data_IF_435228327731
#
_entry.id   IF_435228327731
#
_cell.length_a   1.000
_cell.length_b   1.000
_cell.length_c   1.000
_cell.angle_alpha   90.00
_cell.angle_beta   90.00
_cell.angle_gamma   90.00
#
_symmetry.space_group_name_H-M   'P 1'
#
loop_
_entity.id
_entity.type
_entity.pdbx_description
1 polymer ?
#
# COMPACT_ATOMS: atom_id res chain seq x y z
N UNK A 1 4.92 -67.81 -7.26
CA UNK A 1 5.14 -66.25 -6.62
C UNK A 1 4.70 -65.04 -7.52
N UNK A 2 3.67 -64.34 -7.05
CA UNK A 2 3.13 -63.45 -8.28
C UNK A 2 3.30 -61.78 -7.43
N UNK A 3 4.75 -61.70 -7.21
CA UNK A 3 4.63 -60.35 -6.08
C UNK A 3 3.75 -59.02 -6.57
N UNK A 4 2.86 -58.42 -5.70
CA UNK A 4 2.32 -57.58 -5.65
C UNK A 4 2.87 -56.49 -6.46
N UNK A 5 2.16 -56.24 -8.08
CA UNK A 5 2.51 -54.85 -8.78
C UNK A 5 2.26 -53.52 -8.80
N UNK A 6 1.05 -53.33 -7.08
CA UNK A 6 -0.13 -52.54 -6.71
C UNK A 6 0.72 -51.35 -6.00
N UNK A 7 1.85 -50.98 -6.53
CA UNK A 7 2.52 -50.43 -5.30
C UNK A 7 3.37 -49.06 -5.99
N UNK A 8 3.41 -48.43 -7.12
CA UNK A 8 3.84 -47.56 -8.20
C UNK A 8 2.67 -46.52 -8.19
N UNK A 9 1.48 -46.72 -8.28
CA UNK A 9 0.35 -45.77 -8.04
C UNK A 9 0.10 -44.88 -6.78
N UNK A 10 0.51 -44.91 -5.80
CA UNK A 10 0.23 -44.06 -4.98
C UNK A 10 0.49 -43.09 -4.56
N UNK A 11 1.67 -42.42 -5.27
CA UNK A 11 2.82 -41.43 -5.12
C UNK A 11 2.15 -40.28 -6.01
N UNK A 12 1.40 -40.44 -6.89
CA UNK A 12 0.29 -39.79 -7.98
C UNK A 12 -0.64 -38.93 -7.08
N UNK A 13 -1.38 -39.55 -5.86
CA UNK A 13 -2.41 -38.86 -4.78
C UNK A 13 -2.00 -38.25 -3.81
N UNK A 14 -0.59 -37.65 -3.98
CA UNK A 14 -0.43 -36.62 -2.42
C UNK A 14 -1.48 -35.52 -2.66
N UNK A 15 -2.20 -35.21 -1.89
CA UNK A 15 -3.17 -33.92 -1.98
C UNK A 15 -2.57 -32.44 -2.32
N UNK A 16 -3.07 -32.36 -3.61
CA UNK A 16 -2.44 -30.84 -4.10
C UNK A 16 -2.41 -29.95 -2.54
N UNK A 17 -1.50 -29.54 -1.91
CA UNK A 17 -1.69 -28.81 -0.65
C UNK A 17 -1.70 -27.64 -0.94
N UNK A 18 -3.37 -26.55 -0.64
CA UNK A 18 -3.87 -25.87 -0.97
C UNK A 18 -2.93 -24.60 -1.04
N UNK A 19 -2.10 -24.09 -2.04
CA UNK A 19 -1.31 -23.02 -2.14
C UNK A 19 -1.80 -21.32 -1.20
N UNK A 20 -1.63 -21.54 -0.04
CA UNK A 20 -1.99 -20.76 0.98
C UNK A 20 -1.18 -19.41 -0.08
N UNK A 21 -2.20 -18.21 -0.07
CA UNK A 21 -1.01 -16.85 -0.91
C UNK A 21 -0.25 -16.50 0.29
N UNK A 22 0.73 -15.91 -0.42
CA UNK A 22 2.28 -15.72 0.30
C UNK A 22 2.34 -14.38 0.58
N UNK A 23 0.80 -13.45 0.49
CA UNK A 23 0.48 -12.24 0.84
C UNK A 23 -0.75 -12.33 1.47
N UNK A 24 -1.09 -12.60 2.38
CA UNK A 24 -2.64 -12.52 3.40
C UNK A 24 -2.90 -11.15 3.47
N UNK A 25 -2.61 -10.32 3.05
CA UNK A 25 -2.88 -8.86 3.18
C UNK A 25 -4.44 -8.46 3.59
N UNK A 26 -4.71 -7.22 4.20
CA UNK A 26 -6.57 -7.18 4.01
C UNK A 26 -6.60 -6.12 2.91
N UNK A 27 -7.42 -6.48 2.05
CA UNK A 27 -7.86 -6.06 0.90
C UNK A 27 -7.68 -4.56 1.53
N UNK A 28 -8.23 -4.03 2.14
CA UNK A 28 -7.40 -2.24 2.59
C UNK A 28 -6.66 -1.88 2.10
N UNK A 29 -5.54 -2.62 2.76
CA UNK A 29 -3.99 -2.03 2.74
C UNK A 29 -3.43 -2.32 1.65
N UNK A 30 -3.91 -3.27 0.35
CA UNK A 30 -3.98 -2.91 -1.01
C UNK A 30 -4.27 -1.55 -1.04
N UNK A 31 -5.90 -1.40 -1.60
CA UNK A 31 -6.35 -0.13 -1.79
C UNK A 31 -5.65 0.97 -1.22
N UNK A 32 -5.31 0.98 -0.05
CA UNK A 32 -4.27 2.29 0.57
C UNK A 32 -2.69 2.58 -0.06
N UNK A 33 -2.14 1.52 -0.53
CA UNK A 33 -0.64 1.50 -1.17
C UNK A 33 -1.35 1.95 -2.55
N UNK A 34 -2.52 1.83 -3.18
CA UNK A 34 -2.32 1.48 -4.65
C UNK A 34 -2.83 3.39 -4.93
N UNK A 35 -3.74 3.57 -3.73
CA UNK A 35 -4.30 5.46 -3.42
C UNK A 35 -3.23 5.94 -3.40
N UNK A 36 -1.98 5.40 -2.49
CA UNK A 36 -1.20 6.38 -2.31
C UNK A 36 -0.28 6.63 -3.92
N UNK A 37 0.05 5.69 -4.20
CA UNK A 37 0.68 5.33 -5.85
C UNK A 37 0.04 6.24 -6.94
N UNK A 38 -1.29 6.54 -7.10
CA UNK A 38 -2.09 7.28 -7.91
C UNK A 38 -1.98 8.35 -7.45
N UNK A 39 -2.15 8.76 -6.23
CA UNK A 39 -1.98 10.32 -5.90
C UNK A 39 -0.50 10.79 -6.12
N UNK A 40 0.79 10.12 -5.69
CA UNK A 40 2.07 10.49 -5.96
C UNK A 40 2.50 10.57 -7.82
N UNK A 41 1.53 9.93 -8.50
CA UNK A 41 1.62 9.75 -10.38
C UNK A 41 0.81 11.10 -10.37
N UNK A 42 -0.61 11.15 -10.03
CA UNK A 42 -1.27 12.22 -10.49
C UNK A 42 -0.56 13.92 -10.15
N UNK A 43 0.11 14.06 -8.60
CA UNK A 43 1.20 14.98 -8.50
C UNK A 43 2.25 15.55 -9.03
N UNK A 44 2.66 13.91 -9.46
CA UNK A 44 4.13 14.02 -10.65
C UNK A 44 4.23 14.87 -12.13
N UNK A 45 3.16 14.09 -12.37
CA UNK A 45 3.55 14.09 -14.07
C UNK A 45 1.84 14.85 -14.50
N UNK A 46 0.79 15.16 -13.85
CA UNK A 46 -0.45 16.24 -14.02
C UNK A 46 -0.32 17.25 -13.91
N UNK A 47 0.18 17.44 -12.46
CA UNK A 47 0.34 18.96 -11.82
C UNK A 47 1.28 19.92 -12.14
N UNK A 48 1.15 21.14 -12.80
CA UNK A 48 2.01 21.98 -13.15
C UNK A 48 2.12 22.28 -11.38
N UNK A 49 3.51 23.20 -11.75
CA UNK A 49 4.67 23.70 -10.28
C UNK A 49 3.64 24.30 -8.93
N UNK A 50 2.52 25.35 -9.73
CA UNK A 50 1.92 25.80 -8.88
C UNK A 50 0.97 24.88 -8.34
N UNK A 51 0.16 24.14 -9.11
CA UNK A 51 -1.00 23.21 -8.68
C UNK A 51 -0.15 22.43 -7.28
N UNK A 52 0.78 21.97 -7.76
CA UNK A 52 1.71 21.11 -6.78
C UNK A 52 2.02 21.90 -5.13
N UNK A 53 2.64 23.30 -5.31
CA UNK A 53 2.67 23.70 -4.06
C UNK A 53 1.40 23.64 -3.57
N UNK A 54 -0.08 24.45 -4.32
CA UNK A 54 -1.02 24.98 -3.44
C UNK A 54 -1.36 23.31 -2.75
N UNK A 55 -1.23 22.34 -3.40
CA UNK A 55 -2.06 20.71 -3.13
C UNK A 55 -0.76 20.40 -1.84
N UNK A 56 0.27 20.75 -1.58
CA UNK A 56 0.99 20.84 -0.76
C UNK A 56 0.56 21.63 0.23
N UNK A 57 0.35 23.08 0.47
CA UNK A 57 -0.28 23.76 1.28
C UNK A 57 -1.47 23.51 1.93
N UNK A 58 -2.47 22.77 1.14
CA UNK A 58 -3.44 22.19 1.60
C UNK A 58 -3.58 21.29 2.63
N UNK A 59 -2.74 19.94 1.68
CA UNK A 59 -2.78 18.87 2.49
C UNK A 59 -1.67 18.49 3.49
N UNK A 60 -0.74 19.46 3.60
CA UNK A 60 0.63 18.99 4.50
C UNK A 60 -0.35 19.47 6.05
N UNK A 61 0.33 18.67 7.08
CA UNK A 61 0.48 19.24 8.01
C UNK A 61 1.09 20.28 8.67
N UNK A 62 0.60 21.41 8.88
CA UNK A 62 0.88 22.22 9.47
C UNK A 62 0.83 22.96 10.94
N UNK A 63 1.83 22.98 11.70
CA UNK A 63 1.69 23.25 13.19
C UNK A 63 0.89 24.42 12.98
N UNK A 64 1.29 25.63 12.68
CA UNK A 64 0.11 27.01 12.71
C UNK A 64 -1.31 26.67 12.72
N UNK A 65 -1.84 25.76 12.20
CA UNK A 65 -3.17 25.29 12.39
C UNK A 65 -3.82 25.44 13.71
N UNK A 66 -2.90 25.10 14.01
CA UNK A 66 -3.23 25.04 16.12
C UNK A 66 -4.60 26.07 16.40
N UNK A 67 -3.99 27.01 15.91
CA UNK A 67 -4.67 28.64 16.05
C UNK A 67 -5.19 29.35 15.38
N UNK A 68 -4.70 28.85 14.10
CA UNK A 68 -5.79 29.84 13.05
C UNK A 68 -7.03 28.70 12.38
N UNK A 69 -7.10 27.63 12.25
CA UNK A 69 -8.14 26.84 11.46
C UNK A 69 -8.34 25.40 12.20
N UNK A 70 -8.87 25.62 13.05
CA UNK A 70 -8.61 23.65 14.28
C UNK A 70 -9.70 22.96 12.95
N UNK A 71 -10.22 23.27 12.13
CA UNK A 71 -10.81 22.56 10.94
C UNK A 71 -9.76 21.56 9.87
N UNK A 72 -8.74 22.41 9.69
CA UNK A 72 -8.02 22.08 9.07
C UNK A 72 -7.18 21.52 9.41
N UNK A 73 -6.47 21.62 10.77
CA UNK A 73 -6.15 20.84 11.39
C UNK A 73 -6.63 19.46 11.38
N UNK A 74 -7.80 19.41 11.68
CA UNK A 74 -8.40 17.52 11.79
C UNK A 74 -8.19 16.72 10.23
N UNK A 75 -7.92 17.55 9.06
CA UNK A 75 -8.48 16.98 7.87
C UNK A 75 -6.19 16.88 7.49
N UNK A 76 -5.81 17.50 7.70
CA UNK A 76 -4.63 17.77 7.72
C UNK A 76 -4.19 16.68 8.20
N UNK A 77 -4.27 15.91 9.93
CA UNK A 77 -3.41 15.12 10.46
C UNK A 77 -3.14 13.56 9.48
N UNK A 78 -4.49 13.49 8.99
CA UNK A 78 -4.74 12.13 7.73
C UNK A 78 -4.13 12.29 6.45
N UNK A 79 -4.42 13.26 5.89
CA UNK A 79 -4.40 13.44 4.37
C UNK A 79 -2.50 13.68 4.02
N UNK A 80 -1.93 13.94 5.21
CA UNK A 80 -0.34 14.16 5.46
C UNK A 80 0.41 13.07 4.99
N UNK A 81 -0.24 11.94 5.40
CA UNK A 81 0.12 10.47 4.80
C UNK A 81 0.14 10.01 3.73
N UNK A 82 -0.94 10.13 3.01
CA UNK A 82 -0.94 10.16 1.58
C UNK A 82 -0.06 11.05 0.94
N UNK A 83 0.60 12.16 1.00
CA UNK A 83 1.32 13.50 0.31
C UNK A 83 2.83 12.62 0.43
N UNK A 84 3.29 12.40 -0.72
CA UNK A 84 4.75 11.62 -0.88
C UNK A 84 5.58 12.45 -2.19
N UNK A 85 6.26 12.97 -1.66
CA UNK A 85 7.59 13.98 -2.62
C UNK A 85 8.18 13.36 -3.86
N UNK A 86 8.25 11.74 -3.12
CA UNK A 86 9.50 10.97 -4.54
C UNK A 86 9.01 9.38 -4.63
N UNK A 87 9.54 8.97 -5.46
CA UNK A 87 8.83 7.59 -5.91
C UNK A 87 9.67 6.21 -4.72
N UNK A 88 10.44 7.37 -4.11
CA UNK A 88 11.56 5.91 -3.44
C UNK A 88 10.98 6.47 -2.17
N UNK A 89 10.15 7.27 -1.28
CA UNK A 89 9.67 7.19 -0.17
C UNK A 89 8.35 6.95 -0.41
N UNK A 90 7.58 6.81 -0.82
CA UNK A 90 6.42 5.98 -1.37
C UNK A 90 6.81 4.47 -1.17
N UNK A 91 7.58 4.04 -2.59
CA UNK A 91 7.77 2.39 -2.48
C UNK A 91 8.22 2.06 -1.03
N UNK A 92 9.26 2.68 -0.73
CA UNK A 92 9.53 2.32 1.22
C UNK A 92 8.77 2.13 2.01
N UNK A 93 7.83 3.28 2.03
CA UNK A 93 6.58 3.47 3.42
C UNK A 93 5.77 2.45 2.61
N UNK A 94 5.07 2.16 1.44
CA UNK A 94 5.03 1.07 1.15
C UNK A 94 5.22 -0.55 1.12
N UNK A 95 6.57 -0.59 1.56
CA UNK A 95 7.52 -2.42 1.80
C UNK A 95 7.41 -2.06 3.23
N UNK A 96 7.07 -0.83 4.31
CA UNK A 96 7.70 -0.94 5.94
C UNK A 96 5.87 -1.07 6.06
N UNK A 97 4.86 -0.89 5.36
CA UNK A 97 3.24 -0.74 6.45
C UNK A 97 3.14 -2.34 5.56
N UNK A 98 3.62 -2.94 4.65
CA UNK A 98 3.21 -4.30 4.26
C UNK A 98 4.17 -5.02 5.06
N UNK A 99 5.36 -4.64 5.70
CA UNK A 99 6.28 -6.04 6.71
C UNK A 99 5.64 -5.81 8.29
N UNK A 100 5.23 -4.34 8.10
CA UNK A 100 4.68 -4.24 9.75
C UNK A 100 3.55 -4.38 10.32
N UNK A 101 2.66 -4.76 9.18
CA UNK A 101 1.40 -4.58 9.33
C UNK A 101 0.53 -6.02 9.28
#
# INVERSE_FOLDING_TARGET
MKVSSHQHNDVSRLPKQPKEPLLNVPFIIVVLIAFCFCLYCISQYFFSHKVYVESLEFFSFIPALFKRDPVALCYTMVSYSFMHSSFKHVALNMVWFLALL
#
